data_IF_864603933623
#
_entry.id   IF_864603933623
#
_cell.length_a   1.000
_cell.length_b   1.000
_cell.length_c   1.000
_cell.angle_alpha   90.00
_cell.angle_beta   90.00
_cell.angle_gamma   90.00
#
_symmetry.space_group_name_H-M   'P 1'
#
loop_
_entity.id
_entity.type
_entity.pdbx_description
1 polymer ?
#
# COMPACT_ATOMS: atom_id res chain seq x y z
N UNK A 1 -6.18 2.74 -3.78
CA UNK A 1 -5.52 4.15 -3.82
C UNK A 1 -4.38 4.21 -4.93
N UNK A 2 -3.36 3.72 -5.05
CA UNK A 2 -2.10 4.01 -6.33
C UNK A 2 -2.63 3.78 -7.83
N UNK A 3 -3.55 2.67 -8.16
CA UNK A 3 -4.13 2.99 -9.22
C UNK A 3 -5.44 3.92 -9.85
N UNK A 4 -5.81 4.18 -8.63
CA UNK A 4 -7.07 5.46 -8.72
C UNK A 4 -6.30 6.63 -9.02
N UNK A 5 -5.36 6.48 -8.24
CA UNK A 5 -4.36 7.94 -8.13
C UNK A 5 -3.61 8.14 -9.38
N UNK A 6 -3.03 6.91 -9.76
CA UNK A 6 -2.18 7.43 -11.17
C UNK A 6 -2.74 7.82 -12.14
N UNK A 7 -4.52 6.74 -12.41
CA UNK A 7 -5.12 6.69 -13.48
C UNK A 7 -5.88 8.78 -13.58
N UNK A 8 -6.26 9.22 -12.29
CA UNK A 8 -6.62 10.50 -11.91
C UNK A 8 -5.53 11.59 -12.95
N UNK A 9 -4.52 11.01 -11.92
CA UNK A 9 -2.86 11.95 -12.85
C UNK A 9 -2.83 11.94 -14.11
N UNK A 10 -3.31 10.81 -14.95
CA UNK A 10 -2.99 10.88 -16.16
C UNK A 10 -2.25 10.14 -16.76
N UNK A 11 -1.46 9.50 -15.74
CA UNK A 11 0.24 8.99 -16.17
C UNK A 11 -0.36 7.56 -16.23
N UNK A 12 -0.11 7.21 -17.99
CA UNK A 12 -0.28 5.86 -18.10
C UNK A 12 0.85 4.90 -17.99
N UNK A 13 0.67 3.19 -18.22
CA UNK A 13 1.72 2.56 -18.22
C UNK A 13 2.87 2.26 -17.13
N UNK A 14 2.39 2.68 -15.89
CA UNK A 14 2.51 2.37 -14.78
C UNK A 14 1.78 1.19 -14.48
N UNK A 15 2.19 -0.16 -14.33
CA UNK A 15 1.62 -1.39 -13.95
C UNK A 15 1.84 -1.73 -12.61
N UNK A 16 3.05 -1.49 -12.03
CA UNK A 16 4.01 -1.76 -10.54
C UNK A 16 2.94 -0.58 -9.50
N UNK A 17 2.18 -1.28 -8.61
CA UNK A 17 1.60 -0.93 -7.96
C UNK A 17 3.26 0.20 -6.87
N UNK A 18 3.98 -0.60 -6.22
CA UNK A 18 5.26 0.07 -5.79
C UNK A 18 5.95 1.80 -6.98
N UNK A 19 5.91 1.58 -7.81
CA UNK A 19 6.00 2.36 -9.12
C UNK A 19 5.22 3.95 -9.03
N UNK A 20 3.94 3.16 -9.11
CA UNK A 20 2.56 4.27 -8.89
C UNK A 20 2.89 4.98 -7.88
N UNK A 21 3.13 4.44 -7.08
CA UNK A 21 3.62 5.37 -5.14
C UNK A 21 4.65 6.47 -5.68
N UNK A 22 5.70 5.41 -6.05
CA UNK A 22 6.80 6.55 -5.95
C UNK A 22 6.42 7.77 -7.33
N UNK A 23 5.84 7.13 -8.17
CA UNK A 23 5.75 8.74 -9.32
C UNK A 23 4.18 9.74 -8.80
N UNK A 24 3.83 9.38 -7.84
CA UNK A 24 2.52 10.11 -7.34
C UNK A 24 3.18 10.64 -6.23
N UNK A 25 4.65 10.35 -5.87
CA UNK A 25 5.42 10.79 -4.67
C UNK A 25 5.98 12.21 -5.01
N UNK A 26 6.68 11.93 -6.78
CA UNK A 26 6.95 13.28 -7.23
C UNK A 26 6.03 13.85 -7.62
N UNK A 27 4.72 13.55 -8.11
CA UNK A 27 3.99 14.66 -8.81
C UNK A 27 3.55 15.49 -7.53
N UNK A 28 2.88 14.83 -6.47
CA UNK A 28 1.98 15.24 -5.33
C UNK A 28 3.45 15.78 -4.05
N UNK A 29 4.28 16.58 -4.27
CA UNK A 29 5.11 16.56 -3.16
C UNK A 29 4.34 16.71 -1.44
N UNK A 30 3.11 17.36 -1.68
CA UNK A 30 2.41 17.83 -0.09
C UNK A 30 2.10 16.27 0.25
N UNK A 31 1.73 15.15 -0.72
CA UNK A 31 1.42 13.93 -0.01
C UNK A 31 3.01 13.09 0.17
N UNK A 32 3.76 13.19 -0.69
CA UNK A 32 5.21 12.68 -0.63
C UNK A 32 5.47 11.47 0.64
N UNK A 33 5.50 11.89 1.99
CA UNK A 33 5.53 10.87 3.00
C UNK A 33 4.51 10.17 2.64
N UNK A 34 3.06 10.45 2.56
CA UNK A 34 2.17 9.31 2.61
C UNK A 34 2.45 8.02 1.62
N UNK A 35 2.48 8.85 0.66
CA UNK A 35 3.07 7.69 -0.96
C UNK A 35 3.83 7.35 -0.56
N UNK A 36 5.08 7.51 -0.08
CA UNK A 36 6.35 7.05 0.36
C UNK A 36 6.08 5.45 1.26
N UNK A 37 5.48 6.05 2.54
CA UNK A 37 5.15 4.68 3.24
C UNK A 37 4.26 3.99 3.03
N UNK A 38 3.71 4.34 2.16
CA UNK A 38 2.40 3.32 1.16
C UNK A 38 3.28 2.52 0.12
N UNK A 39 3.88 2.91 -0.40
CA UNK A 39 5.14 2.13 -0.94
C UNK A 39 5.65 1.02 -0.30
N UNK A 40 6.27 1.57 0.47
CA UNK A 40 6.70 1.02 1.62
C UNK A 40 5.93 -0.65 2.19
N UNK A 41 4.80 -0.01 2.44
CA UNK A 41 4.20 -1.09 3.38
C UNK A 41 3.59 -2.08 2.22
N UNK A 42 3.29 -1.88 1.18
CA UNK A 42 2.86 -2.57 -0.33
C UNK A 42 3.86 -3.76 -0.17
N UNK A 43 5.85 -2.74 -0.47
CA UNK A 43 6.25 -4.11 -0.11
C UNK A 43 6.69 -4.87 0.71
N UNK A 44 6.31 -4.30 1.83
CA UNK A 44 6.46 -5.37 2.71
C UNK A 44 5.42 -6.35 2.68
N UNK A 45 4.32 -6.19 2.31
CA UNK A 45 3.33 -6.85 2.32
C UNK A 45 3.24 -7.67 1.58
N UNK A 46 4.06 -7.38 0.14
CA UNK A 46 4.04 -8.18 -0.88
C UNK A 46 4.88 -9.70 -0.63
N UNK A 47 6.09 -9.19 0.12
CA UNK A 47 7.22 -9.80 0.60
C UNK A 47 7.03 -10.86 2.28
N UNK A 48 5.91 -10.52 2.51
CA UNK A 48 5.19 -11.46 3.56
C UNK A 48 4.38 -13.09 2.79
N UNK A 49 3.77 -12.25 2.03
CA UNK A 49 2.94 -12.88 1.30
C UNK A 49 3.94 -13.83 0.21
N UNK A 50 4.48 -13.32 -0.53
CA UNK A 50 5.62 -14.68 -1.01
C UNK A 50 6.05 -15.59 0.08
N UNK A 51 6.79 -14.84 0.88
CA UNK A 51 7.22 -15.74 1.77
C UNK A 51 6.76 -17.05 2.49
N UNK A 52 5.38 -16.78 2.88
CA UNK A 52 4.56 -17.74 3.33
C UNK A 52 3.93 -18.47 2.50
N UNK A 53 3.85 -17.94 0.87
CA UNK A 53 3.27 -18.83 -0.23
C UNK A 53 4.21 -19.95 -0.12
N UNK A 54 5.78 -19.85 -0.12
CA UNK A 54 6.95 -20.56 -0.74
C UNK A 54 6.72 -21.44 0.48
N UNK A 55 7.01 -21.02 2.21
CA UNK A 55 6.33 -21.89 3.10
C UNK A 55 5.95 -22.61 3.09
N UNK A 56 4.59 -22.49 2.80
CA UNK A 56 3.19 -23.37 2.88
C UNK A 56 2.58 -24.06 1.88
N UNK A 57 3.19 -23.83 0.74
CA UNK A 57 3.13 -24.06 -0.92
C UNK A 57 1.30 -23.74 -0.81
N UNK A 58 0.79 -22.51 -0.31
CA UNK A 58 0.08 -22.03 -0.27
C UNK A 58 -0.38 -21.01 -1.08
N UNK A 59 -1.14 -19.50 -1.29
CA UNK A 59 -1.29 -18.68 -2.21
C UNK A 59 -0.93 -17.24 -1.00
N UNK A 60 -0.29 -17.62 0.12
CA UNK A 60 0.63 -16.81 1.28
C UNK A 60 -0.57 -15.72 1.46
N UNK A 61 -1.58 -15.64 1.20
CA UNK A 61 -2.68 -14.31 1.75
C UNK A 61 -3.04 -14.61 3.60
N UNK A 62 -2.73 -15.60 4.21
CA UNK A 62 -2.86 -15.82 5.69
C UNK A 62 -1.95 -15.50 6.03
N UNK A 63 -1.50 -15.50 6.96
CA UNK A 63 -0.60 -15.27 8.34
C UNK A 63 -0.82 -16.00 9.45
N UNK A 64 0.00 -16.42 10.23
CA UNK A 64 -0.47 -17.16 11.77
C UNK A 64 0.48 -16.25 12.48
N UNK A 65 0.07 -15.15 12.87
CA UNK A 65 0.58 -14.12 14.19
C UNK A 65 1.91 -14.31 15.08
N UNK A 66 1.11 -15.68 15.57
CA UNK A 66 2.26 -16.86 16.84
C UNK A 66 3.23 -16.95 16.33
N UNK A 67 3.88 -17.35 14.73
CA UNK A 67 4.89 -17.61 14.15
C UNK A 67 5.58 -16.13 13.81
N UNK A 68 5.41 -15.15 14.00
CA UNK A 68 6.00 -14.30 13.53
C UNK A 68 7.32 -13.56 14.43
N UNK A 69 8.26 -13.29 14.34
CA UNK A 69 9.25 -12.69 14.92
C UNK A 69 8.76 -11.25 15.50
N UNK A 70 9.30 -10.67 16.60
CA UNK A 70 9.31 -9.29 17.46
C UNK A 70 8.83 -8.04 16.25
N UNK A 71 10.28 -8.78 15.69
CA UNK A 71 10.49 -7.18 14.15
C UNK A 71 9.51 -7.27 13.38
N UNK A 72 8.72 -8.74 12.52
CA UNK A 72 8.01 -8.90 11.53
C UNK A 72 6.43 -8.44 12.45
N UNK A 73 6.24 -8.96 13.54
CA UNK A 73 5.00 -8.43 13.78
C UNK A 73 5.33 -6.72 14.10
N UNK A 74 5.93 -5.84 14.00
CA UNK A 74 6.41 -4.54 14.10
C UNK A 74 6.35 -3.87 12.56
N UNK A 75 7.18 -4.77 11.87
CA UNK A 75 6.63 -4.12 10.52
C UNK A 75 5.18 -4.18 9.71
N UNK A 76 4.67 -5.47 10.11
CA UNK A 76 3.12 -5.85 9.80
C UNK A 76 2.02 -4.22 10.65
N UNK A 77 2.75 -4.20 11.67
CA UNK A 77 1.85 -3.34 12.33
C UNK A 77 1.83 -1.85 11.52
N UNK A 78 3.12 -1.77 11.27
CA UNK A 78 3.51 -0.11 10.28
C UNK A 78 3.24 -0.32 9.46
N UNK A 79 2.77 -1.11 8.37
CA UNK A 79 2.57 -1.50 6.59
C UNK A 79 1.18 -0.97 7.20
N UNK A 80 0.32 -1.14 8.00
CA UNK A 80 -1.22 -0.36 8.01
C UNK A 80 -1.31 0.72 8.29
N UNK A 81 -0.27 1.67 8.79
CA UNK A 81 -0.53 3.42 8.88
C UNK A 81 -1.02 3.98 8.49
N UNK A 82 -0.35 3.91 6.63
CA UNK A 82 -0.73 4.56 5.52
C UNK A 82 -2.09 4.53 5.27
N UNK A 83 -2.84 3.18 5.49
CA UNK A 83 -4.52 2.97 5.15
C UNK A 83 -5.21 4.20 5.50
N UNK A 84 -5.29 4.25 6.58
CA UNK A 84 -6.50 5.45 7.18
C UNK A 84 -6.45 6.93 6.22
N UNK A 85 -4.92 7.50 6.21
CA UNK A 85 -4.45 8.72 5.42
C UNK A 85 -5.05 8.17 4.08
N UNK A 86 -4.77 7.28 3.31
CA UNK A 86 -5.33 7.02 1.81
C UNK A 86 -6.79 7.15 1.44
N UNK A 87 -7.36 6.12 2.93
CA UNK A 87 -8.50 6.31 2.65
C UNK A 87 -9.13 7.82 2.56
N UNK A 88 -8.83 8.79 3.92
CA UNK A 88 -9.19 10.12 3.69
C UNK A 88 -9.03 10.95 2.85
N UNK A 89 -7.44 11.13 1.53
CA UNK A 89 -7.22 11.07 0.90
C UNK A 89 -8.05 11.33 -0.43
N UNK A 90 -8.93 9.68 -0.83
CA UNK A 90 -9.41 9.29 -1.72
C UNK A 90 -10.92 10.13 -1.38
N UNK A 91 -11.44 9.61 -0.34
CA UNK A 91 -12.78 10.06 0.08
C UNK A 91 -12.95 11.71 0.46
N UNK A 92 -11.78 12.34 0.17
CA UNK A 92 -11.61 14.20 -0.62
C UNK A 92 -11.39 14.46 -1.71
N UNK A 93 -10.28 13.36 -2.00
CA UNK A 93 -10.38 13.85 -3.73
C UNK A 93 -11.42 13.18 -4.51
N UNK A 94 -12.27 12.28 -3.80
CA UNK A 94 -13.48 11.48 -5.09
C UNK A 94 -15.08 11.92 -4.35
N UNK A 95 -15.13 12.86 -3.44
CA UNK A 95 -16.17 13.56 -3.04
C UNK A 95 -16.85 12.12 -1.81
N UNK A 96 -16.43 11.02 -1.83
CA UNK A 96 -16.98 9.71 -1.32
C UNK A 96 -17.95 9.37 -0.68
N UNK A 97 -18.31 10.35 -0.05
CA UNK A 97 -19.07 10.82 1.87
C UNK A 97 -20.71 11.15 0.46
N UNK A 98 -20.55 11.79 -0.90
CA UNK A 98 -21.75 11.97 -1.23
C UNK A 98 -22.93 10.27 -1.95
N UNK A 99 -21.76 9.66 -2.41
CA UNK A 99 -21.85 8.73 -2.93
C UNK A 99 -22.68 7.54 -2.47
N UNK A 100 -23.04 7.39 -1.10
CA UNK A 100 -23.27 6.88 0.03
C UNK A 100 -25.20 7.08 0.45
#
# INVERSE_FOLDING_TARGET
AARTLILEARVPSINNTFRRFEKLAELEPQNRELFEQAAEAYEILIRYRAMQGLKNNDSGRFFNPSELSKMERLHLRNSFRPISELQSLLTLRFQLNFIR
#
